data_IF_501268336690
#
_entry.id   IF_501268336690
#
_cell.length_a   1.000
_cell.length_b   1.000
_cell.length_c   1.000
_cell.angle_alpha   90.00
_cell.angle_beta   90.00
_cell.angle_gamma   90.00
#
_symmetry.space_group_name_H-M   'P 1'
#
loop_
_entity.id
_entity.type
_entity.pdbx_description
1 polymer ?
#
# COMPACT_ATOMS: atom_id res chain seq x y z
N UNK A 1 11.63 -6.70 -25.50
CA UNK A 1 11.33 -6.36 -23.44
C UNK A 1 11.09 -5.27 -23.98
N UNK A 2 9.84 -5.19 -23.68
CA UNK A 2 9.34 -3.13 -23.50
C UNK A 2 9.73 -2.91 -22.05
N UNK A 3 10.40 -1.89 -21.98
CA UNK A 3 11.39 -1.36 -20.63
C UNK A 3 10.22 -0.70 -20.21
N UNK A 4 9.02 -0.37 -20.13
CA UNK A 4 8.26 -0.34 -19.15
C UNK A 4 7.80 -1.38 -18.47
N UNK A 5 7.12 -2.31 -19.32
CA UNK A 5 6.92 -3.52 -18.51
C UNK A 5 8.02 -4.26 -17.73
N UNK A 6 9.01 -4.10 -17.86
CA UNK A 6 10.25 -4.06 -17.23
C UNK A 6 10.38 -3.44 -15.88
N UNK A 7 10.24 -2.02 -16.05
CA UNK A 7 10.11 -1.26 -14.82
C UNK A 7 8.87 -1.54 -14.05
N UNK A 8 7.54 -1.58 -14.30
CA UNK A 8 6.61 -2.16 -13.98
C UNK A 8 6.76 -3.24 -12.54
N UNK A 9 7.75 -4.52 -13.66
CA UNK A 9 8.11 -5.80 -12.84
C UNK A 9 8.86 -5.51 -11.79
N UNK A 10 9.92 -4.61 -11.47
CA UNK A 10 10.62 -4.23 -10.59
C UNK A 10 10.18 -3.52 -9.55
N UNK A 11 9.12 -3.01 -10.04
CA UNK A 11 8.39 -1.61 -8.98
C UNK A 11 7.69 -3.27 -8.11
N UNK A 12 6.78 -3.77 -9.05
CA UNK A 12 5.63 -4.80 -8.06
C UNK A 12 6.84 -5.97 -7.17
N UNK A 13 8.23 -6.26 -7.51
CA UNK A 13 9.20 -6.82 -6.90
C UNK A 13 9.73 -6.22 -5.65
N UNK A 14 9.97 -5.30 -6.14
CA UNK A 14 10.25 -3.53 -4.45
C UNK A 14 9.51 -3.86 -3.69
N UNK A 15 8.50 -3.62 -4.09
CA UNK A 15 7.12 -3.27 -3.06
C UNK A 15 7.01 -4.33 -2.37
N UNK A 16 6.95 -5.71 -3.11
CA UNK A 16 6.67 -6.98 -2.42
C UNK A 16 7.58 -7.36 -1.48
N UNK A 17 8.95 -7.06 -1.88
CA UNK A 17 10.12 -7.00 -0.85
C UNK A 17 10.11 -6.48 0.36
N UNK A 18 9.64 -5.40 0.22
CA UNK A 18 9.57 -4.14 1.51
C UNK A 18 8.37 -4.57 2.39
N UNK A 19 6.97 -5.17 1.71
CA UNK A 19 5.86 -5.77 2.25
C UNK A 19 6.14 -7.55 3.20
N UNK A 20 7.15 -7.82 2.57
CA UNK A 20 7.58 -9.42 3.50
C UNK A 20 6.60 -10.23 2.64
N UNK A 21 5.70 -10.86 3.64
CA UNK A 21 4.72 -12.04 3.36
C UNK A 21 3.19 -11.66 3.61
N UNK A 22 2.89 -9.93 3.32
CA UNK A 22 1.72 -9.75 2.96
C UNK A 22 1.48 -9.83 1.60
N UNK A 23 0.30 -10.33 0.96
CA UNK A 23 0.13 -10.48 -0.11
C UNK A 23 -0.43 -8.91 -0.43
N UNK A 24 -0.25 -8.73 -1.77
CA UNK A 24 -0.51 -7.15 -2.41
C UNK A 24 -1.53 -7.45 -3.38
N UNK A 25 -2.28 -6.46 -3.46
CA UNK A 25 -3.56 -6.80 -4.23
C UNK A 25 -2.87 -6.04 -5.62
N UNK A 26 -3.36 -6.71 -6.87
CA UNK A 26 -1.93 -6.19 -8.39
C UNK A 26 -2.94 -4.97 -8.82
N UNK A 27 -4.53 -4.75 -8.50
CA UNK A 27 -4.84 -3.59 -8.79
C UNK A 27 -4.61 -2.69 -7.70
N UNK A 28 -4.08 -2.78 -6.85
CA UNK A 28 -3.55 -1.91 -5.61
C UNK A 28 -1.98 -1.34 -6.14
N UNK A 29 -1.59 -2.17 -7.27
CA UNK A 29 -0.33 -2.09 -7.65
C UNK A 29 -0.09 -1.41 -8.52
N UNK A 30 -0.94 -1.33 -9.54
CA UNK A 30 -1.04 -0.61 -10.78
C UNK A 30 -1.58 0.50 -10.19
N UNK A 31 -2.71 1.06 -9.26
CA UNK A 31 -3.08 2.08 -9.23
C UNK A 31 -1.96 2.87 -8.40
N UNK A 32 -0.91 2.51 -7.73
CA UNK A 32 0.04 2.94 -7.15
C UNK A 32 1.22 3.42 -7.99
N UNK A 33 1.33 2.48 -9.05
CA UNK A 33 2.29 2.65 -10.31
C UNK A 33 2.19 3.86 -11.56
N UNK A 34 0.67 4.02 -11.33
CA UNK A 34 0.25 4.75 -12.69
C UNK A 34 0.13 6.36 -11.59
N UNK A 35 -0.33 6.24 -10.57
CA UNK A 35 0.24 7.53 -9.96
C UNK A 35 1.67 7.62 -9.49
N UNK A 36 2.61 6.96 -9.92
CA UNK A 36 3.79 7.01 -9.81
C UNK A 36 4.31 7.27 -8.09
N UNK A 37 3.92 6.64 -7.23
CA UNK A 37 4.35 6.57 -6.02
C UNK A 37 5.69 5.72 -6.13
N UNK A 38 6.43 5.96 -5.07
CA UNK A 38 7.63 5.27 -4.84
C UNK A 38 7.82 3.83 -3.87
N UNK A 39 8.11 3.23 -4.72
CA UNK A 39 7.77 1.49 -4.19
C UNK A 39 8.04 1.00 -2.37
N UNK A 40 8.98 2.02 -1.76
CA UNK A 40 8.81 2.41 -0.08
C UNK A 40 7.33 3.00 0.33
N UNK A 41 7.21 4.16 -0.60
CA UNK A 41 5.61 4.61 0.30
C UNK A 41 4.69 3.98 -0.11
N UNK A 42 4.17 3.00 -1.32
CA UNK A 42 3.47 2.15 -1.66
C UNK A 42 3.19 0.97 -0.32
N UNK A 43 4.54 0.70 -0.69
CA UNK A 43 4.48 -0.28 0.81
C UNK A 43 3.99 -0.01 2.10
N UNK A 44 4.24 1.17 2.32
CA UNK A 44 3.90 1.93 3.61
C UNK A 44 2.42 1.93 3.51
N UNK A 45 1.82 2.52 2.60
CA UNK A 45 0.00 2.80 2.75
C UNK A 45 -0.18 1.52 2.90
N UNK A 46 0.06 0.52 1.57
CA UNK A 46 -0.12 -0.79 2.03
C UNK A 46 -0.51 -1.62 3.25
N UNK A 47 1.20 -1.35 3.86
CA UNK A 47 0.52 -1.92 5.26
C UNK A 47 -0.24 -1.20 6.32
N UNK A 48 -0.24 0.19 6.20
CA UNK A 48 -1.35 0.82 6.88
C UNK A 48 -2.68 0.61 6.49
N UNK A 49 -3.08 0.22 5.51
CA UNK A 49 -4.64 -0.16 4.88
C UNK A 49 -5.12 -1.28 5.64
N UNK A 50 -3.80 -2.61 5.46
CA UNK A 50 -4.42 -3.78 6.38
C UNK A 50 -3.99 -3.60 7.98
N UNK A 51 -3.17 -3.03 8.49
CA UNK A 51 -3.46 -2.48 9.60
C UNK A 51 -4.21 -1.32 10.16
N UNK A 52 -5.85 -1.79 9.73
CA UNK A 52 -7.04 -0.72 9.74
C UNK A 52 -6.77 0.31 10.46
N UNK A 53 -6.29 1.64 10.42
CA UNK A 53 -5.68 2.77 10.96
C UNK A 53 -7.02 2.49 12.31
N UNK A 54 -6.34 1.85 13.16
CA UNK A 54 -7.13 2.63 14.76
C UNK A 54 -7.19 3.22 14.91
N UNK A 55 -8.75 3.95 14.93
CA UNK A 55 -9.45 4.92 15.44
C UNK A 55 -8.81 5.69 16.27
N UNK A 56 -8.12 6.82 16.57
CA UNK A 56 -7.43 7.28 17.86
C UNK A 56 -8.80 7.22 18.88
N UNK A 57 -8.23 6.40 20.10
CA UNK A 57 -9.00 5.94 21.23
C UNK A 57 -10.45 7.85 21.66
N UNK A 58 -9.69 8.65 21.89
CA UNK A 58 -10.75 9.35 21.29
C UNK A 58 -12.07 10.12 20.52
N UNK A 59 -10.92 9.61 18.91
CA UNK A 59 -12.51 9.49 18.29
C UNK A 59 -13.50 8.43 18.11
N UNK A 60 -13.58 7.27 18.75
CA UNK A 60 -14.68 6.27 19.09
C UNK A 60 -15.48 6.50 20.09
N UNK A 61 -14.43 7.13 21.11
CA UNK A 61 -15.14 8.08 22.65
C UNK A 61 -16.46 8.12 22.12
N UNK A 62 -15.67 10.31 21.37
CA UNK A 62 -16.38 11.22 20.60
C UNK A 62 -17.79 10.65 19.80
N UNK A 63 -17.57 9.41 19.05
CA UNK A 63 -18.59 9.19 18.40
C UNK A 63 -19.61 8.02 19.23
N UNK A 64 -19.14 7.78 19.73
CA UNK A 64 -20.30 6.93 20.81
C UNK A 64 -20.76 7.07 22.12
N UNK A 65 -20.54 8.62 21.97
CA UNK A 65 -20.77 9.48 23.31
C UNK A 65 -22.60 9.97 22.96
N UNK A 66 -23.76 8.75 23.90
CA UNK A 66 -25.17 8.98 23.85
C UNK A 66 -25.14 9.73 25.03
#
# INVERSE_FOLDING_TARGET
MDKDLLARRLYSERVNKILGENTVDEEVLEEMWENRVSPADAAKMIATRDNGVEASPWLHRYLNRR
#
